data_IF_482874356560
#
_entry.id   IF_482874356560
#
_cell.length_a   1.000
_cell.length_b   1.000
_cell.length_c   1.000
_cell.angle_alpha   90.00
_cell.angle_beta   90.00
_cell.angle_gamma   90.00
#
_symmetry.space_group_name_H-M   'P 1'
#
loop_
_entity.id
_entity.type
_entity.pdbx_description
1 polymer ?
#
# COMPACT_ATOMS: atom_id res chain seq x y z
N UNK A 1 -0.64 -5.87 -13.02
CA UNK A 1 -1.79 -4.82 -12.33
C UNK A 1 -1.36 -3.90 -11.87
N UNK A 2 -1.62 -2.59 -12.08
CA UNK A 2 -1.59 -1.16 -11.54
C UNK A 2 -3.36 -0.22 -10.85
N UNK A 3 -2.98 0.17 -9.70
CA UNK A 3 -3.61 0.83 -8.83
C UNK A 3 -3.15 1.98 -8.50
N UNK A 4 -4.02 3.03 -8.48
CA UNK A 4 -3.32 4.23 -7.87
C UNK A 4 -4.49 5.05 -7.29
N UNK A 5 -4.70 5.39 -5.67
CA UNK A 5 -5.66 5.94 -5.12
C UNK A 5 -4.59 7.38 -4.25
N UNK A 6 -5.41 8.25 -4.49
CA UNK A 6 -3.78 9.82 -4.08
C UNK A 6 -2.49 9.35 -4.41
N UNK A 7 -1.76 9.67 -3.22
CA UNK A 7 0.08 9.18 -3.06
C UNK A 7 0.05 7.67 -2.88
N UNK A 8 -0.59 6.99 -3.09
CA UNK A 8 -0.67 5.30 -2.52
C UNK A 8 -1.11 4.53 -3.95
N UNK A 9 0.34 3.89 -4.69
CA UNK A 9 0.36 3.34 -5.61
C UNK A 9 0.53 1.63 -5.05
N UNK A 10 -0.70 1.04 -5.39
CA UNK A 10 -0.81 -0.40 -5.13
C UNK A 10 -0.53 -1.32 -6.90
N UNK A 11 0.41 -2.58 -6.89
CA UNK A 11 0.62 -3.29 -7.93
C UNK A 11 0.37 -4.83 -7.44
N UNK A 12 0.29 -5.25 -8.54
CA UNK A 12 -0.20 -7.15 -8.24
C UNK A 12 0.45 -7.86 -9.82
N UNK A 13 0.92 -9.27 -9.69
CA UNK A 13 0.01 -9.55 -11.09
C UNK A 13 -1.22 -10.23 -11.60
N UNK A 14 -1.85 -10.27 -10.44
CA UNK A 14 -3.32 -10.52 -10.45
C UNK A 14 -4.11 -9.80 -9.50
N UNK A 15 -5.55 -9.25 -9.88
CA UNK A 15 -6.51 -8.62 -9.03
C UNK A 15 -7.94 -9.14 -9.18
N UNK A 16 -8.59 -9.12 -8.16
CA UNK A 16 -9.65 -9.80 -7.82
C UNK A 16 -10.52 -8.66 -7.37
N UNK A 17 -11.42 -8.28 -7.95
CA UNK A 17 -12.81 -7.19 -7.63
C UNK A 17 -14.09 -7.96 -7.12
N UNK A 18 -14.29 -7.39 -5.61
CA UNK A 18 -15.86 -8.30 -5.48
C UNK A 18 -16.12 -6.92 -5.00
N UNK A 19 -17.41 -6.30 -6.04
CA UNK A 19 -18.72 -5.53 -6.55
C UNK A 19 -19.68 -5.46 -4.75
N UNK A 20 -20.09 -6.28 -4.39
CA UNK A 20 -20.37 -6.77 -2.64
C UNK A 20 -19.88 -6.74 -1.91
N UNK A 21 -18.68 -6.97 -1.81
CA UNK A 21 -17.94 -5.84 -0.38
C UNK A 21 -17.00 -4.93 -1.03
N UNK A 22 -17.07 -4.19 -1.80
CA UNK A 22 -16.50 -3.14 -2.35
C UNK A 22 -14.65 -3.48 -1.90
N UNK A 23 -14.52 -4.37 -2.15
CA UNK A 23 -12.51 -4.99 -1.85
C UNK A 23 -12.09 -5.03 -3.27
N UNK A 24 -10.72 -4.76 -2.95
CA UNK A 24 -9.82 -5.04 -4.33
C UNK A 24 -8.65 -6.28 -4.01
N UNK A 25 -8.15 -7.60 -3.96
CA UNK A 25 -7.65 -8.19 -3.68
C UNK A 25 -6.64 -8.40 -4.62
N UNK A 26 -5.40 -7.73 -4.84
CA UNK A 26 -3.97 -8.02 -5.17
C UNK A 26 -3.05 -9.08 -4.86
N UNK A 27 -2.40 -9.75 -6.08
CA UNK A 27 -1.99 -11.49 -5.34
C UNK A 27 -0.52 -11.21 -6.64
N UNK A 28 0.38 -12.24 -6.26
CA UNK A 28 1.42 -12.22 -7.06
C UNK A 28 2.18 -11.16 -7.12
N UNK A 29 3.05 -11.07 -5.77
CA UNK A 29 4.25 -10.26 -5.57
C UNK A 29 3.76 -8.98 -5.42
N UNK A 30 2.12 -8.71 -4.53
CA UNK A 30 2.08 -7.65 -4.63
C UNK A 30 2.81 -6.29 -3.71
N UNK A 31 2.79 -5.16 -3.96
CA UNK A 31 3.84 -4.50 -3.51
C UNK A 31 2.64 -2.76 -3.50
N UNK A 32 2.69 -1.93 -2.46
CA UNK A 32 2.10 -0.92 -2.29
C UNK A 32 3.16 0.90 -1.57
N UNK A 33 3.21 1.46 -2.94
CA UNK A 33 4.22 2.65 -2.37
C UNK A 33 3.40 3.77 -1.82
N UNK A 34 3.95 4.72 -1.02
CA UNK A 34 3.67 5.62 -0.22
C UNK A 34 4.59 6.70 -0.32
N UNK A 35 4.89 7.62 -1.22
CA UNK A 35 6.11 8.64 -1.52
C UNK A 35 7.54 7.44 -1.83
N UNK A 36 8.01 7.43 -0.83
CA UNK A 36 9.59 6.67 -0.81
C UNK A 36 9.30 5.57 -0.22
N UNK A 37 8.31 4.99 0.89
CA UNK A 37 8.03 4.11 1.44
C UNK A 37 7.58 2.87 0.63
N UNK A 38 8.32 1.75 1.13
CA UNK A 38 7.36 0.68 0.27
C UNK A 38 6.78 -0.60 0.66
N UNK A 39 6.06 -1.19 0.90
CA UNK A 39 4.77 -2.15 2.18
C UNK A 39 5.11 -3.13 0.46
N UNK A 40 5.60 -4.90 0.73
CA UNK A 40 5.14 -6.14 0.07
C UNK A 40 4.77 -6.60 1.03
N UNK A 41 3.78 -7.56 0.28
CA UNK A 41 2.69 -8.95 1.50
C UNK A 41 3.41 -9.88 -0.01
N UNK A 42 2.36 -10.62 0.72
CA UNK A 42 1.96 -12.17 -0.06
C UNK A 42 0.42 -11.41 -1.10
N UNK A 43 -0.06 -10.84 -0.01
CA UNK A 43 -1.40 -10.44 -0.65
C UNK A 43 -1.90 -8.99 0.22
N UNK A 44 -2.65 -8.62 -0.72
CA UNK A 44 -3.11 -6.74 -0.55
C UNK A 44 -4.51 -6.90 -0.76
N UNK A 45 -5.12 -6.37 0.27
CA UNK A 45 -6.58 -6.44 0.09
C UNK A 45 -6.64 -4.67 0.47
N UNK A 46 -7.73 -3.67 -0.32
CA UNK A 46 -8.21 -2.59 -0.32
C UNK A 46 -9.29 -2.28 -0.51
N UNK A 47 -9.84 -2.19 1.09
CA UNK A 47 -11.11 -1.76 1.20
C UNK A 47 -11.59 -0.44 0.29
N UNK A 48 -12.45 -0.21 -0.42
CA UNK A 48 -12.70 0.92 -1.27
C UNK A 48 -13.61 2.36 -0.85
N UNK A 49 -14.10 1.60 0.28
CA UNK A 49 -15.41 2.29 1.01
C UNK A 49 -14.26 3.20 2.30
N UNK A 50 -13.43 2.66 2.55
CA UNK A 50 -12.56 2.57 3.96
C UNK A 50 -11.53 3.34 3.74
N UNK A 51 -11.59 3.60 2.88
CA UNK A 51 -9.91 4.31 1.97
C UNK A 51 -8.84 3.59 2.78
N UNK A 52 -9.22 2.76 2.99
CA UNK A 52 -7.97 0.94 4.33
C UNK A 52 -7.78 -0.30 3.23
N UNK A 53 -6.41 -0.26 3.16
CA UNK A 53 -5.40 -1.42 3.39
C UNK A 53 -4.96 -2.32 4.32
N UNK A 54 -5.12 -3.85 4.13
CA UNK A 54 -4.40 -4.93 4.75
C UNK A 54 -3.46 -5.48 3.90
N UNK A 55 -2.23 -5.43 4.57
CA UNK A 55 -1.30 -6.36 3.98
C UNK A 55 -0.93 -7.37 4.70
N UNK A 56 -1.19 -8.79 4.02
CA UNK A 56 -0.58 -10.34 4.86
C UNK A 56 0.94 -10.49 4.13
N UNK A 57 1.59 -11.25 5.23
CA UNK A 57 2.74 -11.65 5.00
C UNK A 57 3.66 -10.27 4.39
N UNK A 58 3.45 -8.90 5.44
CA UNK A 58 4.48 -8.01 5.11
C UNK A 58 5.51 -7.59 5.08
N UNK A 59 6.05 -7.33 4.35
CA UNK A 59 7.76 -6.63 4.24
C UNK A 59 7.85 -5.03 3.70
N UNK A 60 7.79 -4.29 5.26
CA UNK A 60 8.29 -2.94 4.60
C UNK A 60 9.70 -2.51 4.50
N UNK A 61 9.96 -1.08 3.51
CA UNK A 61 10.97 -0.57 3.83
C UNK A 61 10.59 0.92 4.13
N UNK A 62 10.56 1.38 5.64
CA UNK A 62 10.18 2.48 5.44
C UNK A 62 11.76 3.59 5.54
N UNK A 63 11.41 4.82 4.96
CA UNK A 63 12.55 5.78 4.82
C UNK A 63 12.21 6.34 5.65
N UNK A 64 12.93 6.73 7.04
CA UNK A 64 12.77 7.71 8.17
C UNK A 64 13.09 9.23 7.32
N UNK A 65 11.86 9.85 7.25
CA UNK A 65 12.06 11.14 6.91
C UNK A 65 12.99 12.08 8.13
N UNK A 66 14.60 12.38 7.43
CA UNK A 66 14.93 13.27 8.83
C UNK A 66 13.82 14.03 9.76
N UNK A 67 14.09 13.67 11.11
CA UNK A 67 13.70 14.88 11.70
C UNK A 67 15.00 15.54 12.18
N UNK A 68 14.77 16.74 11.50
CA UNK A 68 15.85 17.41 11.40
C UNK A 68 15.97 18.08 12.95
N UNK A 69 16.78 17.69 14.17
CA UNK A 69 17.24 18.01 15.10
C UNK A 69 17.15 19.53 15.00
N UNK A 70 16.67 20.66 16.30
CA UNK A 70 17.10 21.78 16.28
C UNK A 70 16.30 22.79 16.05
N UNK A 71 15.42 23.29 17.11
CA UNK A 71 15.25 24.35 17.91
C UNK A 71 16.70 25.17 18.07
N UNK A 72 16.62 26.24 17.54
CA UNK A 72 17.86 27.32 17.96
C UNK A 72 19.03 27.98 16.52
N UNK A 73 17.78 29.22 16.56
CA UNK A 73 18.00 30.78 16.65
C UNK A 73 17.03 31.58 15.92
#
# INVERSE_FOLDING_TARGET
>A
MRIRRGEVLATGREALYDAGRGTVVLQGDPKVWRGNDVVAGERITLFLAEDRSVVEGARAVIYPQGQGAGEGR
#
